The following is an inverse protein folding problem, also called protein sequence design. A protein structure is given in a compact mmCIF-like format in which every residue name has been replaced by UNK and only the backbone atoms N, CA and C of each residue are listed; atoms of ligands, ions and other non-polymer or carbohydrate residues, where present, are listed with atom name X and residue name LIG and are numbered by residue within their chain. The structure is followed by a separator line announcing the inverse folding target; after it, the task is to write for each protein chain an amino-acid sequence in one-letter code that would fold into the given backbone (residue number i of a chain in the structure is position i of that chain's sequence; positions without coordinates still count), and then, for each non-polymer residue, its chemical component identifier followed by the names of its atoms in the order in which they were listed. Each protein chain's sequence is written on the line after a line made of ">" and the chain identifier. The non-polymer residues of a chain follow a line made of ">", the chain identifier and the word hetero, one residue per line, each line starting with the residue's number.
data_IF_548239407701
#
_entry.id   IF_548239407701
#
_cell.length_a   1.000
_cell.length_b   1.000
_cell.length_c   1.000
_cell.angle_alpha   90.00
_cell.angle_beta   90.00
_cell.angle_gamma   90.00
#
_symmetry.space_group_name_H-M   'P 1'
#
loop_
_entity.id
_entity.type
_entity.pdbx_description
1 polymer ?
#
# COMPACT_ATOMS: atom_id res chain seq x y z
N UNK A 1 -0.18 13.18 -11.66
CA UNK A 1 0.04 12.01 -11.34
C UNK A 1 -0.71 10.68 -11.78
N UNK A 2 -0.65 9.63 -12.26
CA UNK A 2 -1.93 9.41 -12.79
C UNK A 2 -1.22 7.72 -12.04
N UNK A 3 -2.67 7.17 -10.59
CA UNK A 3 -1.92 6.31 -9.97
C UNK A 3 -3.40 5.37 -10.54
N UNK A 4 -2.60 3.93 -10.34
CA UNK A 4 -3.56 2.94 -10.48
C UNK A 4 -3.33 1.96 -9.40
N UNK A 5 -5.08 1.46 -8.83
CA UNK A 5 -4.76 0.29 -7.47
C UNK A 5 -5.51 -0.69 -8.15
N UNK A 6 -4.66 -1.51 -8.14
CA UNK A 6 -5.18 -2.98 -8.16
C UNK A 6 -5.65 -3.66 -7.43
N UNK A 7 -6.88 -4.03 -7.39
CA UNK A 7 -7.47 -5.21 -5.99
C UNK A 7 -7.53 -6.76 -6.89
N UNK A 8 -6.75 -7.35 -6.44
CA UNK A 8 -6.32 -9.05 -6.25
C UNK A 8 -7.17 -9.51 -5.71
N UNK A 9 -7.60 -10.65 -5.72
CA UNK A 9 -7.72 -12.25 -5.04
C UNK A 9 -6.26 -12.63 -5.00
N UNK A 10 -6.38 -13.17 -3.72
CA UNK A 10 -4.74 -13.75 -3.40
C UNK A 10 -5.13 -15.09 -2.67
N UNK A 11 -4.77 -16.32 -3.59
CA UNK A 11 -5.48 -17.53 -2.76
C UNK A 11 -3.87 -17.70 -2.20
N UNK A 12 -4.49 -18.04 -1.11
CA UNK A 12 -3.25 -18.66 0.09
C UNK A 12 -2.05 -19.62 -0.44
N UNK A 13 -0.81 -19.67 -0.47
CA UNK A 13 -0.11 -20.22 -0.59
C UNK A 13 0.29 -20.87 -2.23
N UNK A 14 -0.52 -19.76 -3.15
CA UNK A 14 -0.53 -20.38 -4.66
C UNK A 14 0.48 -18.94 -5.62
N UNK A 15 1.80 -19.07 -4.89
CA UNK A 15 2.81 -18.05 -5.01
C UNK A 15 2.53 -17.34 -6.45
N UNK A 16 2.86 -18.60 -7.61
CA UNK A 16 3.24 -18.67 -8.94
C UNK A 16 1.95 -18.11 -9.43
N UNK A 17 0.78 -18.56 -9.15
CA UNK A 17 -0.76 -18.38 -10.21
C UNK A 17 -0.93 -16.79 -9.75
N UNK A 18 -0.55 -16.08 -7.89
CA UNK A 18 -0.58 -14.98 -8.09
C UNK A 18 0.26 -14.25 -8.41
N UNK A 19 1.35 -14.62 -8.51
CA UNK A 19 2.09 -13.40 -9.27
C UNK A 19 1.65 -13.06 -10.92
N UNK A 20 1.62 -14.79 -11.66
CA UNK A 20 0.96 -14.43 -12.59
C UNK A 20 -0.07 -13.10 -13.41
N UNK A 21 -1.31 -13.57 -12.32
CA UNK A 21 -2.06 -12.95 -11.94
C UNK A 21 -1.96 -11.25 -11.76
N UNK A 22 -1.14 -10.84 -11.05
CA UNK A 22 -0.31 -9.10 -10.42
C UNK A 22 0.17 -9.18 -11.68
N UNK A 23 0.94 -9.96 -12.65
CA UNK A 23 1.96 -9.20 -13.60
C UNK A 23 1.12 -8.49 -14.56
N UNK A 24 -0.39 -9.49 -14.92
CA UNK A 24 -1.21 -9.35 -15.79
C UNK A 24 -1.71 -7.97 -15.70
N UNK A 25 -2.41 -8.15 -14.12
CA UNK A 25 -3.13 -6.31 -13.89
C UNK A 25 -2.18 -5.41 -13.88
N UNK A 26 -0.69 -5.62 -13.41
CA UNK A 26 -0.02 -4.48 -13.93
C UNK A 26 0.89 -4.25 -15.32
N UNK A 27 0.46 -4.92 -16.16
CA UNK A 27 0.19 -4.85 -17.39
C UNK A 27 -0.61 -3.90 -18.01
N UNK A 28 -1.89 -3.88 -17.43
CA UNK A 28 -3.26 -3.40 -18.22
C UNK A 28 -2.97 -2.24 -17.20
N UNK A 29 -2.27 -1.99 -16.28
CA UNK A 29 -2.28 -0.76 -15.58
C UNK A 29 -1.23 0.16 -16.36
N UNK A 30 -0.07 -0.24 -16.83
CA UNK A 30 0.89 0.71 -16.90
C UNK A 30 0.41 0.49 -19.00
N UNK A 31 -0.45 -0.12 -19.46
CA UNK A 31 -1.19 0.06 -20.98
C UNK A 31 -1.96 1.32 -20.80
N UNK A 32 -2.54 1.50 -19.72
CA UNK A 32 -3.17 2.54 -19.23
C UNK A 32 -2.31 3.89 -19.24
N UNK A 33 -1.13 4.05 -19.34
CA UNK A 33 -0.39 4.60 -18.55
C UNK A 33 -0.21 5.20 -17.22
N UNK A 34 -0.63 3.99 -16.14
CA UNK A 34 0.10 4.54 -14.75
C UNK A 34 0.97 4.90 -14.87
N UNK A 35 1.24 6.06 -13.95
CA UNK A 35 2.87 6.40 -13.56
C UNK A 35 3.14 5.26 -12.05
N UNK A 36 2.27 5.43 -11.33
CA UNK A 36 2.41 4.38 -10.47
C UNK A 36 1.28 3.02 -9.56
N UNK A 37 1.62 1.83 -9.73
CA UNK A 37 0.56 0.56 -9.96
C UNK A 37 1.05 0.59 -8.28
N UNK A 38 -0.33 0.56 -7.50
CA UNK A 38 -0.39 -0.16 -6.07
C UNK A 38 -0.92 -1.50 -5.91
N UNK A 39 -0.45 -2.56 -5.42
CA UNK A 39 -0.93 -3.66 -4.56
C UNK A 39 -1.25 -3.86 -3.45
N UNK A 40 -1.97 -4.34 -2.88
CA UNK A 40 -2.32 -4.89 -1.53
C UNK A 40 -1.09 -5.65 -0.94
N UNK A 41 -1.51 -5.66 0.55
CA UNK A 41 -0.52 -6.22 1.17
C UNK A 41 -0.49 -8.06 1.14
N UNK A 42 0.35 -8.51 1.52
CA UNK A 42 0.50 -9.99 1.07
C UNK A 42 0.16 -10.56 -0.09
N UNK A 43 0.50 -9.88 -1.04
CA UNK A 43 -0.30 -10.07 -2.78
C UNK A 43 0.16 -11.37 -3.09
N UNK A 44 1.00 -12.29 -2.70
CA UNK A 44 1.47 -13.67 -3.36
C UNK A 44 1.16 -14.49 -2.22
N UNK A 45 1.96 -14.49 -1.31
CA UNK A 45 1.42 -15.61 -0.40
C UNK A 45 0.38 -15.67 0.73
N UNK A 46 -0.35 -14.42 0.96
CA UNK A 46 -1.51 -14.68 1.79
C UNK A 46 -1.13 -14.83 3.21
N UNK A 47 -2.19 -15.48 4.21
CA UNK A 47 -1.96 -15.79 5.71
C UNK A 47 -1.83 -17.38 5.21
N UNK A 48 -0.77 -17.83 5.15
CA UNK A 48 -0.31 -19.30 4.60
C UNK A 48 0.50 -20.24 5.78
N UNK A 49 0.15 -21.40 6.12
CA UNK A 49 0.96 -21.54 7.01
C UNK A 49 2.66 -21.77 6.46
N UNK A 50 2.62 -21.87 5.80
CA UNK A 50 4.50 -22.23 4.94
C UNK A 50 4.36 -21.03 4.62
N UNK A 51 4.08 -19.76 4.72
CA UNK A 51 4.66 -18.69 4.47
C UNK A 51 5.95 -18.11 5.05
N UNK A 52 7.27 -18.94 5.98
CA UNK A 52 8.44 -18.54 6.23
C UNK A 52 9.08 -19.48 5.00
N UNK A 53 8.80 -20.41 4.22
CA UNK A 53 8.52 -20.99 3.20
C UNK A 53 8.30 -20.42 1.71
N UNK A 54 7.73 -19.71 2.09
CA UNK A 54 7.16 -18.96 0.65
C UNK A 54 7.58 -17.62 0.20
N UNK A 55 8.13 -17.04 1.04
CA UNK A 55 8.79 -15.63 1.38
C UNK A 55 10.25 -15.36 0.43
N UNK A 56 9.73 -14.37 -0.20
CA UNK A 56 10.89 -13.89 -1.00
C UNK A 56 11.92 -12.76 -0.39
N UNK A 57 12.71 -12.57 -1.03
CA UNK A 57 13.97 -11.66 -0.65
C UNK A 57 13.63 -10.67 -1.28
N UNK A 58 13.70 -9.19 -0.82
CA UNK A 58 13.31 -7.93 -1.89
C UNK A 58 13.99 -7.90 -3.05
N UNK A 59 14.82 -8.70 -3.38
CA UNK A 59 15.02 -8.83 -4.74
C UNK A 59 15.17 -9.83 -4.78
N UNK A 60 13.72 -10.37 -4.81
CA UNK A 60 13.49 -11.93 -5.46
C UNK A 60 12.92 -11.94 -6.64
N UNK A 61 12.48 -13.60 -7.08
CA UNK A 61 11.74 -13.59 -8.08
C UNK A 61 9.89 -12.35 -8.39
N UNK A 62 9.66 -12.05 -8.15
CA UNK A 62 8.92 -11.65 -8.23
C UNK A 62 9.12 -9.85 -8.65
N UNK A 63 9.52 -9.15 -8.08
CA UNK A 63 11.05 -8.08 -7.88
C UNK A 63 10.96 -7.77 -9.14
N UNK A 64 11.80 -9.05 -9.50
CA UNK A 64 12.88 -9.18 -11.18
C UNK A 64 11.58 -9.45 -12.17
N UNK A 65 10.46 -9.79 -11.91
CA UNK A 65 9.61 -9.60 -12.91
C UNK A 65 8.88 -8.51 -13.28
N UNK A 66 8.63 -7.98 -12.06
CA UNK A 66 8.01 -6.29 -12.15
C UNK A 66 8.97 -5.49 -12.79
N UNK A 67 10.24 -6.07 -12.70
CA UNK A 67 11.74 -4.58 -12.84
C UNK A 67 11.27 -5.34 -14.39
N UNK A 68 11.22 -6.21 -15.25
CA UNK A 68 10.92 -6.80 -16.42
C UNK A 68 10.33 -5.65 -17.02
N UNK A 69 8.44 -5.54 -16.29
CA UNK A 69 7.81 -5.11 -16.80
C UNK A 69 7.97 -3.86 -17.04
N UNK A 70 8.43 -2.92 -16.09
CA UNK A 70 9.09 -1.61 -16.11
C UNK A 70 9.71 -1.49 -17.13
N UNK A 71 10.84 -2.35 -17.77
CA UNK A 71 11.57 -2.04 -18.68
C UNK A 71 11.21 -1.10 -19.63
N UNK A 72 11.78 0.62 -19.82
CA UNK A 72 12.00 1.57 -20.65
C UNK A 72 10.90 2.23 -20.07
N UNK A 73 10.60 2.37 -19.34
CA UNK A 73 9.59 3.26 -18.50
C UNK A 73 10.19 3.76 -17.77
N UNK A 74 9.26 4.74 -17.29
CA UNK A 74 9.43 5.68 -15.91
C UNK A 74 8.51 4.96 -14.80
N UNK A 75 7.96 4.46 -15.03
CA UNK A 75 6.86 3.85 -13.90
C UNK A 75 7.27 3.56 -12.78
N UNK A 76 6.56 3.12 -11.80
CA UNK A 76 6.75 2.77 -10.54
C UNK A 76 5.62 1.47 -10.33
N UNK A 77 6.19 0.42 -9.62
CA UNK A 77 5.20 -0.87 -8.58
C UNK A 77 5.84 -0.77 -7.61
N UNK A 78 4.19 -0.77 -6.61
CA UNK A 78 4.51 -0.86 -5.16
C UNK A 78 3.41 -1.74 -4.86
N UNK A 79 4.05 -2.83 -4.28
CA UNK A 79 3.55 -3.92 -4.08
C UNK A 79 4.01 -4.46 -2.20
N UNK A 80 2.96 -5.39 -1.82
CA UNK A 80 2.90 -6.68 -0.64
C UNK A 80 3.94 -7.53 -0.44
N UNK A 81 4.62 -7.52 0.14
CA UNK A 81 5.43 -8.68 -0.02
C UNK A 81 5.51 -9.55 1.35
N UNK A 82 5.27 -10.95 1.22
CA UNK A 82 6.15 -11.70 2.31
C UNK A 82 7.23 -11.26 2.24
N UNK A 83 8.46 -10.95 3.02
CA UNK A 83 9.53 -10.22 2.77
C UNK A 83 10.74 -11.57 4.09
N UNK A 84 11.71 -12.15 3.21
CA UNK A 84 12.93 -13.36 3.89
C UNK A 84 13.94 -12.05 3.88
N UNK A 85 14.46 -12.26 4.90
CA UNK A 85 15.98 -11.02 5.38
C UNK A 85 16.69 -11.99 6.10
N UNK A 86 17.76 -13.21 5.67
CA UNK A 86 17.84 -13.91 6.64
C UNK A 86 17.37 -14.86 7.67
N UNK A 87 17.18 -14.91 8.63
CA UNK A 87 16.12 -15.90 9.76
C UNK A 87 14.87 -15.42 9.94
N UNK A 88 14.56 -13.67 8.95
CA UNK A 88 13.78 -12.99 9.52
C UNK A 88 12.47 -12.52 8.79
N UNK A 89 11.25 -12.66 8.64
CA UNK A 89 10.22 -12.36 7.64
C UNK A 89 9.58 -11.33 8.42
N UNK A 90 9.10 -10.61 6.94
CA UNK A 90 8.47 -8.86 7.16
C UNK A 90 7.03 -9.02 6.33
N UNK A 91 6.50 -8.06 6.99
CA UNK A 91 5.43 -7.66 5.44
C UNK A 91 6.08 -6.59 5.26
N UNK A 92 6.22 -6.53 3.97
CA UNK A 92 7.25 -5.53 3.59
C UNK A 92 6.33 -4.92 1.99
N UNK A 93 6.85 -3.77 1.92
CA UNK A 93 6.29 -2.99 0.44
C UNK A 93 7.60 -2.88 -0.43
N UNK A 94 7.97 -3.20 -1.24
CA UNK A 94 8.96 -2.35 -2.32
C UNK A 94 8.51 -1.50 -2.81
N UNK A 95 8.97 -0.54 -2.92
CA UNK A 95 8.95 0.39 -4.38
C UNK A 95 10.08 -0.33 -5.57
N UNK A 96 9.40 -0.98 -6.71
CA UNK A 96 10.02 -1.35 -7.67
C UNK A 96 10.33 -0.21 -8.60
N UNK A 97 11.26 0.07 -9.40
CA UNK A 97 11.13 0.32 -10.98
C UNK A 97 11.95 -0.47 -11.93
N UNK A 98 11.96 0.33 -13.31
CA UNK A 98 12.98 -0.11 -14.59
C UNK A 98 14.92 -0.51 -13.81
N UNK A 99 15.31 0.28 -12.77
CA UNK A 99 16.30 -0.22 -12.36
C UNK A 99 16.44 -1.01 -11.31
N UNK A 100 15.61 -1.48 -10.61
CA UNK A 100 15.53 -2.44 -9.35
C UNK A 100 14.69 -1.45 -8.40
N UNK A 101 14.79 -1.67 -6.85
CA UNK A 101 14.10 -1.37 -5.86
C UNK A 101 14.81 0.01 -5.59
N UNK A 102 14.03 0.87 -5.22
CA UNK A 102 13.80 2.06 -5.22
C UNK A 102 13.74 2.69 -3.27
N UNK A 103 12.98 2.21 -2.77
CA UNK A 103 12.86 1.85 -1.45
C UNK A 103 11.95 0.60 -0.85
N UNK A 104 11.91 0.43 0.58
CA UNK A 104 11.06 -0.29 1.16
C UNK A 104 10.98 -0.42 2.24
N UNK A 105 9.47 -0.69 2.41
CA UNK A 105 8.89 0.13 3.85
C UNK A 105 8.61 -1.77 4.37
N UNK A 106 8.82 -1.93 5.52
CA UNK A 106 8.09 -2.88 6.18
C UNK A 106 7.17 -2.15 7.38
N UNK A 107 6.25 -2.98 7.55
CA UNK A 107 4.87 -2.87 8.28
C UNK A 107 6.09 -2.71 9.66
N UNK A 108 5.21 -1.46 10.43
CA UNK A 108 5.67 -1.26 11.98
C UNK A 108 4.73 -1.66 12.91
N UNK A 109 3.47 -1.96 12.64
CA UNK A 109 2.50 -2.14 13.87
C UNK A 109 2.13 -3.43 13.12
N UNK A 110 2.55 -4.33 13.89
CA UNK A 110 2.16 -6.13 13.59
C UNK A 110 0.13 -6.27 13.99
N UNK A 111 -0.56 -6.68 13.25
CA UNK A 111 -1.55 -7.41 13.73
C UNK A 111 -1.46 -8.65 15.30
N UNK A 112 -1.74 -8.19 16.46
CA UNK A 112 -1.90 -8.78 17.37
C UNK A 112 -2.58 -9.35 17.95
N UNK A 113 -3.97 -8.83 17.59
CA UNK A 113 -5.04 -9.28 17.99
C UNK A 113 -5.67 -10.50 17.23
N UNK A 114 -5.57 -11.43 17.65
CA UNK A 114 -5.77 -12.26 16.38
C UNK A 114 -5.03 -13.68 16.93
N UNK A 115 -5.74 -15.04 16.45
CA UNK A 115 -5.44 -16.47 16.74
C UNK A 115 -4.90 -16.99 15.42
N UNK A 116 -3.88 -18.10 15.39
CA UNK A 116 -3.09 -18.56 14.01
C UNK A 116 -2.47 -17.97 13.44
N UNK A 117 -2.86 -17.95 11.80
CA UNK A 117 -2.16 -17.42 10.92
C UNK A 117 -2.12 -15.69 11.14
N UNK A 118 -3.12 -15.30 11.73
CA UNK A 118 -3.00 -13.64 11.30
C UNK A 118 -2.26 -13.02 12.90
N UNK A 119 -1.70 -14.09 13.78
CA UNK A 119 -1.13 -13.64 14.58
C UNK A 119 0.24 -13.32 14.47
N UNK A 120 0.37 -11.86 13.76
CA UNK A 120 1.36 -11.71 12.88
C UNK A 120 2.81 -11.59 13.78
N UNK A 121 3.29 -11.23 14.82
CA UNK A 121 4.26 -11.03 15.84
C UNK A 121 4.72 -12.47 15.74
N UNK A 122 3.93 -13.37 15.86
CA UNK A 122 4.40 -14.79 15.83
C UNK A 122 5.38 -15.64 14.49
N UNK A 123 5.25 -14.49 13.39
CA UNK A 123 5.85 -14.70 12.20
C UNK A 123 6.71 -13.63 11.86
N UNK A 124 6.59 -12.97 11.99
CA UNK A 124 7.12 -11.45 11.54
C UNK A 124 7.93 -10.46 12.78
N UNK A 125 8.97 -9.86 12.20
CA UNK A 125 9.60 -9.00 12.43
C UNK A 125 8.56 -7.72 12.26
N UNK A 126 8.73 -6.36 13.43
CA UNK A 126 8.17 -5.33 13.19
C UNK A 126 9.35 -4.51 12.30
N UNK A 127 8.94 -3.50 11.33
CA UNK A 127 10.08 -2.65 10.69
C UNK A 127 9.55 -1.40 11.89
N UNK A 128 11.32 -0.56 11.96
CA UNK A 128 11.44 0.51 12.46
C UNK A 128 11.48 2.00 12.10
N UNK A 129 11.37 1.89 11.28
CA UNK A 129 10.91 3.85 10.58
C UNK A 129 10.24 3.34 9.44
N UNK A 130 9.47 4.77 9.60
CA UNK A 130 9.12 5.63 8.49
C UNK A 130 9.73 5.57 7.15
N UNK A 131 8.96 5.05 5.84
CA UNK A 131 9.89 5.29 4.38
C UNK A 131 9.06 6.68 3.67
N UNK A 132 9.83 7.42 3.14
CA UNK A 132 9.22 8.38 1.90
C UNK A 132 10.17 8.29 0.94
N UNK A 133 9.59 8.61 -0.31
CA UNK A 133 10.16 8.23 -1.62
C UNK A 133 9.71 9.99 -2.41
N UNK A 134 10.32 10.29 -3.41
CA UNK A 134 10.25 11.25 -4.43
C UNK A 134 9.55 10.75 -5.43
N UNK A 135 8.35 11.54 -5.97
CA UNK A 135 7.97 10.69 -7.59
C UNK A 135 7.15 11.80 -7.88
N UNK A 136 7.79 11.98 -9.57
CA UNK A 136 6.61 12.84 -10.07
C UNK A 136 6.46 14.94 -9.67
N UNK A 137 7.12 14.97 -8.80
CA UNK A 137 7.50 16.28 -7.94
C UNK A 137 6.42 15.93 -6.55
N UNK A 138 5.62 15.16 -6.25
CA UNK A 138 5.75 14.86 -4.79
C UNK A 138 6.14 14.52 -3.71
N UNK A 139 6.44 14.55 -2.47
CA UNK A 139 6.47 13.50 -1.77
C UNK A 139 5.41 12.45 -0.91
N UNK A 140 6.00 11.23 -1.16
CA UNK A 140 5.01 9.91 -0.79
C UNK A 140 5.43 9.18 0.17
N UNK A 141 4.64 8.64 1.34
CA UNK A 141 4.34 7.67 2.15
C UNK A 141 3.84 6.68 1.96
N UNK A 142 4.45 5.50 2.57
CA UNK A 142 3.71 4.10 2.60
C UNK A 142 3.11 3.58 3.87
N UNK A 143 1.96 3.28 4.02
CA UNK A 143 1.63 2.51 5.15
C UNK A 143 0.94 0.94 4.73
N UNK A 144 0.74 -0.42 5.74
CA UNK A 144 0.36 -1.41 5.29
C UNK A 144 -0.81 -1.68 6.78
N UNK A 145 -1.90 -1.73 5.87
CA UNK A 145 -2.90 -2.42 6.86
C UNK A 145 -3.10 -2.28 8.28
N UNK A 146 -2.65 -2.55 9.14
CA UNK A 146 -2.69 -2.34 10.59
C UNK A 146 -2.00 -0.38 11.09
N UNK A 147 -1.26 -0.30 10.10
CA UNK A 147 -0.49 0.73 10.55
C UNK A 147 -1.38 1.95 10.32
N UNK A 148 -2.67 2.01 9.10
CA UNK A 148 -3.59 3.21 9.51
C UNK A 148 -4.57 3.35 10.46
N UNK A 149 -4.56 2.09 11.87
CA UNK A 149 -5.52 2.28 12.65
C UNK A 149 -4.82 3.48 13.87
N UNK A 150 -3.63 3.84 13.36
CA UNK A 150 -2.82 4.98 14.45
C UNK A 150 -2.75 5.98 13.04
N UNK A 151 -3.59 7.12 13.69
CA UNK A 151 -3.49 8.30 13.37
C UNK A 151 -2.56 9.28 13.56
N UNK A 152 -1.44 8.82 14.16
CA UNK A 152 0.00 9.17 14.35
C UNK A 152 0.84 9.17 12.65
N UNK A 153 0.56 7.65 12.31
CA UNK A 153 1.30 7.10 10.96
C UNK A 153 1.01 8.30 10.31
N UNK A 154 -0.21 8.48 9.92
CA UNK A 154 -0.78 9.30 8.51
C UNK A 154 -0.67 10.59 8.92
N UNK A 155 -0.42 11.36 10.33
CA UNK A 155 -0.20 12.58 10.93
C UNK A 155 1.58 12.67 10.57
N UNK A 156 2.48 12.21 11.01
CA UNK A 156 3.86 11.63 11.08
C UNK A 156 4.38 11.94 9.02
N UNK A 157 3.63 10.96 8.59
CA UNK A 157 3.87 11.55 7.44
C UNK A 157 3.43 12.72 6.68
N UNK A 158 2.45 13.54 6.84
CA UNK A 158 1.99 14.53 6.97
C UNK A 158 3.03 15.19 7.30
N UNK A 159 3.79 15.69 8.63
CA UNK A 159 5.32 16.14 9.08
C UNK A 159 5.85 16.22 8.43
N UNK A 160 6.26 15.31 7.55
CA UNK A 160 7.66 14.44 6.94
C UNK A 160 7.44 15.42 5.55
N UNK A 161 6.15 16.13 5.62
CA UNK A 161 5.50 17.17 3.99
C UNK A 161 5.37 16.08 2.91
N UNK A 162 4.69 14.68 3.15
CA UNK A 162 4.43 13.67 1.75
C UNK A 162 3.04 14.90 1.72
N UNK A 163 1.84 14.25 0.42
CA UNK A 163 1.18 14.71 -0.52
C UNK A 163 0.30 13.68 -0.34
N UNK A 164 1.08 12.32 -0.39
CA UNK A 164 0.76 10.91 -1.13
C UNK A 164 0.99 10.13 -0.26
N UNK A 165 0.15 9.36 0.23
CA UNK A 165 0.22 8.11 1.04
C UNK A 165 -0.51 6.85 0.52
N UNK A 166 0.39 5.97 0.26
CA UNK A 166 -0.48 4.42 -0.79
C UNK A 166 -0.14 3.84 0.60
N UNK A 167 -1.47 3.29 0.79
CA UNK A 167 -2.15 2.24 2.01
C UNK A 167 -2.30 0.37 1.53
N UNK A 168 -1.55 -0.21 1.88
CA UNK A 168 -1.56 -2.06 1.61
C UNK A 168 -2.58 -2.13 2.52
N UNK A 169 -3.42 -3.23 1.78
CA UNK A 169 -4.34 -3.94 3.36
C UNK A 169 -4.94 -5.05 2.40
N UNK A 170 -5.04 -6.02 3.77
CA UNK A 170 -5.47 -7.29 3.55
C UNK A 170 -6.45 -8.01 4.78
N UNK A 171 -7.52 -6.88 4.94
CA UNK A 171 -8.31 -7.64 5.87
C UNK A 171 -9.59 -6.85 5.66
N UNK A 172 -10.54 -7.15 5.91
CA UNK A 172 -12.36 -5.97 6.70
C UNK A 172 -12.39 -5.03 5.76
N UNK A 173 -12.05 -4.46 4.81
CA UNK A 173 -11.51 -3.02 4.76
C UNK A 173 -12.55 -2.31 4.89
N UNK A 174 -13.29 -0.64 4.66
CA UNK A 174 -14.33 -0.33 4.87
C UNK A 174 -14.07 0.83 3.41
N UNK A 175 -13.04 0.53 3.06
CA UNK A 175 -13.19 1.27 2.08
C UNK A 175 -12.46 3.03 2.39
N UNK A 176 -13.43 3.91 1.49
CA UNK A 176 -13.13 5.05 1.14
C UNK A 176 -14.00 5.89 2.81
N UNK A 177 -14.70 5.30 3.52
CA UNK A 177 -14.88 5.35 5.40
C UNK A 177 -14.13 5.79 6.32
N UNK A 178 -12.92 4.41 6.07
CA UNK A 178 -11.43 4.42 6.53
C UNK A 178 -10.45 5.04 6.22
N UNK A 179 -10.84 5.59 4.71
CA UNK A 179 -9.41 6.23 4.18
C UNK A 179 -10.22 8.09 4.55
N UNK A 180 -11.12 8.59 4.52
CA UNK A 180 -11.81 9.98 4.03
C UNK A 180 -11.44 10.92 5.25
N UNK A 181 -11.38 10.24 6.62
CA UNK A 181 -10.94 10.83 7.95
C UNK A 181 -9.48 11.10 7.98
N UNK A 182 -8.58 10.20 7.63
CA UNK A 182 -6.98 10.52 7.44
C UNK A 182 -6.82 10.87 6.54
N UNK A 183 -7.51 11.59 5.76
CA UNK A 183 -7.25 12.21 4.36
C UNK A 183 -7.44 13.88 4.64
N UNK A 184 -8.62 14.19 5.14
CA UNK A 184 -8.66 14.62 5.57
C UNK A 184 -8.18 15.61 7.37
N UNK A 185 -8.20 15.16 7.84
CA UNK A 185 -7.13 15.50 9.03
C UNK A 185 -5.78 15.71 8.52
N UNK A 186 -5.13 15.34 7.35
CA UNK A 186 -3.95 15.41 7.29
C UNK A 186 -3.34 16.54 5.78
N UNK A 187 -4.80 16.41 5.09
CA UNK A 187 -4.47 17.55 3.94
C UNK A 187 -3.87 16.85 2.79
N UNK A 188 -4.35 15.17 2.62
CA UNK A 188 -3.27 14.25 1.87
C UNK A 188 -4.33 13.36 1.15
N UNK A 189 -3.56 13.18 -0.08
CA UNK A 189 -4.33 12.32 -1.16
C UNK A 189 -3.99 10.72 -0.43
N UNK A 190 -4.80 9.81 -0.54
CA UNK A 190 -4.40 8.38 -0.11
C UNK A 190 -4.95 7.44 -0.87
N UNK A 191 -4.69 6.51 -1.83
CA UNK A 191 -4.47 5.45 -2.39
C UNK A 191 -4.33 4.63 -1.85
N UNK A 192 -5.72 3.69 -1.89
CA UNK A 192 -5.18 2.32 -0.53
C UNK A 192 -5.75 0.85 -1.97
N UNK A 193 -5.56 0.18 -1.71
CA UNK A 193 -5.65 -1.17 -2.36
C UNK A 193 -5.73 -2.04 -1.10
N UNK A 194 -7.11 -2.94 -1.53
CA UNK A 194 -6.64 -4.12 -0.36
C UNK A 194 -7.50 -5.31 -1.44
N UNK A 195 -7.60 -6.97 -0.72
CA UNK A 195 -7.63 -8.10 -1.44
C UNK A 195 -8.92 -8.04 -1.65
N UNK A 196 -9.40 -9.21 -2.48
CA UNK A 196 -10.88 -9.27 -2.70
C UNK A 196 -11.12 -11.02 -2.50
N UNK A 197 -11.74 -11.37 -2.40
CA UNK A 197 -12.03 -13.06 -1.91
C UNK A 197 -12.06 -13.54 -0.74
N UNK A 198 -11.79 -15.09 -0.54
CA UNK A 198 -11.49 -15.54 1.01
C UNK A 198 -10.42 -15.79 1.22
N UNK A 199 -9.89 -15.39 2.60
CA UNK A 199 -8.68 -16.12 3.02
C UNK A 199 -8.74 -17.19 3.63
N UNK A 200 -7.64 -18.26 4.00
CA UNK A 200 -7.51 -19.17 4.66
C UNK A 200 -8.33 -19.84 5.88
N UNK A 201 -8.39 -18.25 6.47
CA UNK A 201 -9.60 -18.21 7.99
C UNK A 201 -10.60 -17.96 7.37
N UNK A 202 -11.68 -18.76 6.08
CA UNK A 202 -12.91 -18.63 5.32
C UNK A 202 -13.16 -16.75 5.91
N UNK A 203 -12.40 -15.86 5.90
CA UNK A 203 -13.12 -14.40 6.22
C UNK A 203 -12.93 -13.51 4.38
N UNK A 204 -14.08 -13.44 4.37
CA UNK A 204 -14.29 -12.94 3.10
C UNK A 204 -13.67 -11.31 3.36
N UNK A 205 -12.92 -10.85 2.16
CA UNK A 205 -12.76 -9.90 1.82
C UNK A 205 -12.75 -9.60 0.50
N UNK A 206 -14.03 -8.09 0.76
CA UNK A 206 -14.98 -7.49 -0.26
C UNK A 206 -13.90 -6.59 -0.88
N UNK A 207 -12.69 -6.08 -1.17
CA UNK A 207 -12.38 -5.17 -1.19
C UNK A 207 -12.62 -3.95 -0.72
N UNK A 208 -12.98 -2.80 -1.66
CA UNK A 208 -12.76 -1.22 -1.15
C UNK A 208 -11.58 -0.53 -1.18
N UNK A 209 -11.14 -0.92 -2.42
CA UNK A 209 -10.12 -0.33 -2.99
C UNK A 209 -10.10 0.95 -3.76
N UNK A 210 -9.62 2.53 -3.17
CA UNK A 210 -9.63 3.31 -3.63
C UNK A 210 -8.67 4.16 -3.54
N UNK A 211 -9.22 5.41 -4.36
CA UNK A 211 -8.17 6.82 -3.78
C UNK A 211 -9.16 8.10 -3.47
N UNK A 212 -8.47 8.29 -2.14
CA UNK A 212 -9.32 9.48 -2.04
C UNK A 212 -8.31 10.97 -2.31
N UNK A 213 -9.17 12.37 -2.62
CA UNK A 213 -8.05 13.71 -2.30
C UNK A 213 -7.76 13.88 -1.18
N UNK A 214 -7.51 15.03 -0.93
CA UNK A 214 -7.01 15.62 0.14
C UNK A 214 -7.75 16.44 0.51
N UNK A 215 -9.33 16.52 0.26
CA UNK A 215 -10.17 16.98 0.57
C UNK A 215 -11.59 16.22 1.42
N UNK A 216 -10.83 14.63 0.99
CA UNK A 216 -11.43 13.85 1.79
C UNK A 216 -12.63 13.40 0.69
N UNK A 217 -12.87 13.71 -0.53
CA UNK A 217 -13.36 13.18 -1.85
C UNK A 217 -13.17 12.06 -2.30
N UNK A 218 -13.89 11.34 -2.26
CA UNK A 218 -13.78 10.23 -3.18
C UNK A 218 -13.79 10.10 -4.76
N UNK A 219 -12.66 9.50 -5.48
CA UNK A 219 -12.35 9.86 -6.94
C UNK A 219 -12.86 8.79 -7.35
N UNK A 220 -12.24 7.74 -7.09
CA UNK A 220 -12.45 6.00 -7.41
C UNK A 220 -12.87 4.95 -6.39
N UNK A 221 -13.72 3.96 -6.40
CA UNK A 221 -13.48 3.33 -5.38
C UNK A 221 -13.41 1.50 -6.41
N UNK A 222 -13.49 0.43 -5.72
CA UNK A 222 -13.97 -0.81 -6.26
C UNK A 222 -13.85 -1.64 -4.95
N UNK A 223 -15.64 -2.66 -5.26
CA UNK A 223 -15.97 -3.86 -4.58
C UNK A 223 -16.39 -4.97 -5.14
N UNK A 224 -16.06 -5.54 -4.22
CA UNK A 224 -16.50 -7.20 -4.76
C UNK A 224 -16.20 -8.03 -6.05
N UNK A 225 -14.98 -7.16 -6.40
CA UNK A 225 -14.67 -7.60 -8.18
C UNK A 225 -13.09 -7.44 -7.83
N UNK A 226 -12.12 -8.15 -8.61
CA UNK A 226 -10.95 -8.40 -8.69
C UNK A 226 -10.67 -7.40 -10.08
N UNK A 227 -10.10 -5.94 -10.61
CA UNK A 227 -9.77 -5.27 -11.41
C UNK A 227 -8.61 -4.27 -11.27
N UNK A 228 -8.31 -3.15 -12.15
CA UNK A 228 -7.85 -2.15 -11.82
C UNK A 228 -8.90 -0.88 -11.58
N UNK A 229 -8.06 0.11 -10.94
CA UNK A 229 -9.11 1.32 -10.90
C UNK A 229 -8.11 2.67 -10.92
N UNK A 230 -8.17 3.54 -11.70
CA UNK A 230 -7.22 4.87 -11.84
C UNK A 230 -7.76 5.99 -11.53
N UNK A 231 -6.45 7.11 -11.42
CA UNK A 231 -7.01 8.33 -11.06
C UNK A 231 -5.97 8.88 -11.28
N UNK A 232 -5.97 10.30 -12.15
CA UNK A 232 -5.12 11.53 -12.93
C UNK A 232 -5.14 12.12 -11.01
N UNK A 233 -4.34 12.45 -10.40
CA UNK A 233 -4.43 13.37 -9.21
C UNK A 233 -3.30 14.30 -8.83
N UNK A 234 -3.41 15.52 -8.36
CA UNK A 234 -2.55 16.34 -8.67
C UNK A 234 -1.85 16.89 -7.01
N UNK A 235 -0.93 16.51 -6.63
CA UNK A 235 0.10 16.52 -5.03
C UNK A 235 0.39 18.06 -5.40
N UNK A 236 0.63 18.80 -6.00
CA UNK A 236 0.81 20.23 -6.34
C UNK A 236 -0.25 20.98 -5.79
N UNK A 237 -1.71 20.85 -5.63
CA UNK A 237 -2.41 21.54 -5.03
C UNK A 237 -2.62 21.20 -3.69
N UNK A 238 -1.88 19.58 -3.13
CA UNK A 238 -1.80 19.35 -1.58
C UNK A 238 -1.17 20.81 -0.70
N UNK A 239 -0.29 21.41 -1.22
CA UNK A 239 0.46 22.13 -0.62
C UNK A 239 -0.34 23.58 -0.67
N UNK A 240 -0.99 24.05 -2.06
CA UNK A 240 -1.92 25.26 -1.74
C UNK A 240 -3.04 25.13 -0.41
N UNK A 241 -3.38 24.20 -0.78
CA UNK A 241 -4.30 23.88 0.20
C UNK A 241 -4.18 23.85 1.85
N UNK A 242 -3.10 23.61 2.37
CA UNK A 242 -2.13 23.16 3.32
C UNK A 242 -1.58 24.41 3.25
N UNK A 243 -1.38 25.09 3.04
CA UNK A 243 -1.12 27.01 2.79
C UNK A 243 -2.73 27.67 3.43
N UNK A 244 -3.58 27.52 2.72
CA UNK A 244 -4.98 28.00 2.95
C UNK A 244 -5.88 27.67 3.95
N UNK A 245 -5.32 26.47 4.48
CA UNK A 245 -6.36 25.80 5.48
C UNK A 245 -5.97 26.23 7.02
N UNK A 246 -6.72 27.14 7.59
CA UNK A 246 -6.34 27.66 8.79
C UNK A 246 -5.54 26.13 9.83
N UNK A 247 -7.05 25.40 9.73
CA UNK A 247 -6.63 24.64 10.79
C UNK A 247 -6.10 23.86 10.66
N UNK A 248 -5.11 23.32 9.37
CA UNK A 248 -3.40 22.87 9.63
C UNK A 248 -2.56 24.04 10.45
N UNK A 249 -3.17 25.32 9.70
CA UNK A 249 -1.91 26.17 10.25
C UNK A 249 -2.50 26.48 12.00
N UNK A 250 -3.36 26.04 12.57
CA UNK A 250 -4.00 25.94 13.84
C UNK A 250 -3.15 25.06 14.79
N UNK A 251 -2.93 23.98 14.58
CA UNK A 251 -1.64 23.26 15.38
C UNK A 251 -0.64 23.35 16.47
N UNK A 252 -0.92 22.73 17.92
CA UNK A 252 -0.17 23.22 18.55
C UNK A 252 0.29 22.13 19.42
N UNK A 253 1.53 21.40 17.96
CA UNK A 253 2.76 20.46 18.39
C UNK A 253 2.92 20.20 19.83
N UNK A 254 3.46 21.28 20.39
CA UNK A 254 3.68 21.14 21.62
C UNK A 254 2.88 20.98 23.04
N UNK A 255 1.55 20.43 22.35
CA UNK A 255 0.38 19.82 23.73
C UNK A 255 0.05 18.29 23.26
N UNK A 256 1.01 18.11 21.91
CA UNK A 256 0.68 16.54 21.63
C UNK A 256 1.71 15.86 21.69
N UNK A 257 1.29 14.60 22.72
CA UNK A 257 2.30 13.61 23.72
C UNK A 257 2.85 12.45 22.39
#
# INVERSE_FOLDING_TARGET
>A
MRIAVVQQETVPGEVEANRAKALAFAREALDKKADIVLFHEELLVGYHERLRELAEEVNGPTTKAFQGLLAGTDSRILYGLTEREGDRSYVSAPLVSAKGVLANYRKTHLWWNAEGLRHEPAFYTAGERLVTFNFKGARCGVMICYDGDFPEMTRSYANLGCQVVFWLNNRKFRGHDEVKPLSVANSMIIASSCCVGMDEAESLCRGGSNITNFTGELVTELWDAEGVIHADVHPDEVEEHRRNNPWYKGRRPELYV
#
